data_IF_314557391854
#
_entry.id   IF_314557391854
#
_cell.length_a   1.000
_cell.length_b   1.000
_cell.length_c   1.000
_cell.angle_alpha   90.00
_cell.angle_beta   90.00
_cell.angle_gamma   90.00
#
_symmetry.space_group_name_H-M   'P 1'
#
loop_
_entity.id
_entity.type
_entity.pdbx_description
1 polymer ?
#
# COMPACT_ATOMS: atom_id res chain seq x y z
N UNK A 1 31.25 -28.58 2.64
CA UNK A 1 30.62 -27.49 1.57
C UNK A 1 31.10 -26.81 1.48
N UNK A 2 30.88 -25.37 0.72
CA UNK A 2 31.12 -23.84 0.54
C UNK A 2 29.77 -23.63 1.09
N UNK A 3 29.93 -22.49 1.98
CA UNK A 3 28.45 -21.92 2.60
C UNK A 3 27.99 -21.27 1.57
N UNK A 4 26.37 -21.44 1.39
CA UNK A 4 25.70 -21.06 0.87
C UNK A 4 24.64 -19.59 1.42
N UNK A 5 24.96 -18.04 0.81
CA UNK A 5 24.82 -17.29 1.71
C UNK A 5 23.64 -16.53 0.75
N UNK A 6 22.83 -15.69 1.22
CA UNK A 6 21.53 -15.07 0.67
C UNK A 6 22.74 -14.15 0.10
N UNK A 7 21.83 -13.23 -1.47
CA UNK A 7 22.04 -12.20 -1.75
C UNK A 7 22.12 -10.92 -0.94
N UNK A 8 23.75 -10.18 -1.19
CA UNK A 8 23.81 -8.85 -0.41
C UNK A 8 22.69 -7.72 -0.70
N UNK A 9 21.73 -7.93 -1.51
CA UNK A 9 20.77 -7.14 -1.78
C UNK A 9 19.61 -7.25 -0.69
N UNK A 10 19.13 -8.17 -0.19
CA UNK A 10 19.08 -8.55 1.08
C UNK A 10 19.53 -8.08 2.43
N UNK A 11 20.54 -7.77 2.75
CA UNK A 11 21.18 -7.57 3.82
C UNK A 11 20.48 -5.99 4.29
N UNK A 12 19.70 -5.22 3.55
CA UNK A 12 19.31 -4.04 3.70
C UNK A 12 17.83 -3.81 3.18
N UNK A 13 17.02 -4.87 3.40
CA UNK A 13 15.71 -5.47 3.45
C UNK A 13 14.76 -5.21 4.45
N UNK A 14 14.32 -4.52 5.29
CA UNK A 14 13.36 -4.39 6.26
C UNK A 14 12.10 -4.40 6.03
N UNK A 15 11.59 -5.75 6.65
CA UNK A 15 10.69 -6.46 6.20
C UNK A 15 9.88 -6.56 7.53
N UNK A 16 9.88 -5.76 8.67
CA UNK A 16 9.74 -5.99 9.61
C UNK A 16 7.93 -6.50 10.01
N UNK A 17 7.07 -6.16 9.33
CA UNK A 17 5.67 -6.71 9.44
C UNK A 17 5.78 -8.22 9.43
N UNK A 18 7.25 -9.31 9.56
CA UNK A 18 7.16 -10.70 9.49
C UNK A 18 8.85 -10.54 9.70
N UNK A 19 9.08 -9.73 10.33
CA UNK A 19 10.25 -9.69 11.10
C UNK A 19 10.46 -10.51 12.46
N UNK A 20 12.01 -10.55 12.87
CA UNK A 20 12.01 -11.04 14.48
C UNK A 20 10.67 -11.13 15.16
N UNK A 21 9.84 -10.66 15.58
CA UNK A 21 9.09 -9.88 16.44
C UNK A 21 7.75 -10.60 16.04
N UNK A 22 7.47 -11.27 14.84
CA UNK A 22 6.76 -11.92 14.31
C UNK A 22 6.89 -13.44 14.52
N UNK A 23 8.19 -13.65 14.48
CA UNK A 23 9.00 -15.02 14.93
C UNK A 23 8.45 -15.37 16.18
N UNK A 24 9.01 -14.30 17.09
CA UNK A 24 8.67 -14.52 18.85
C UNK A 24 7.12 -14.77 18.69
N UNK A 25 6.13 -14.09 17.98
CA UNK A 25 5.29 -14.40 18.51
C UNK A 25 4.76 -15.81 18.13
N UNK A 26 5.10 -16.42 17.03
CA UNK A 26 4.85 -17.48 16.73
C UNK A 26 4.94 -18.80 17.26
N UNK A 27 6.63 -18.42 17.99
CA UNK A 27 7.07 -19.36 19.15
C UNK A 27 6.12 -19.63 20.33
N UNK A 28 5.41 -18.52 20.71
CA UNK A 28 4.77 -18.23 22.48
C UNK A 28 3.42 -18.83 21.40
N UNK A 29 3.23 -18.61 20.21
CA UNK A 29 1.54 -19.70 20.04
C UNK A 29 2.16 -21.26 20.40
N UNK A 30 3.11 -21.56 19.45
CA UNK A 30 3.40 -22.77 19.62
C UNK A 30 3.94 -23.43 21.05
N UNK A 31 3.72 -22.63 21.73
CA UNK A 31 3.95 -22.87 23.63
C UNK A 31 2.67 -22.83 24.21
N UNK A 32 1.78 -22.53 23.32
CA UNK A 32 -0.28 -22.83 23.74
C UNK A 32 -0.12 -21.31 24.42
N UNK A 33 0.20 -19.67 24.19
CA UNK A 33 -0.03 -18.88 24.33
C UNK A 33 -0.95 -18.12 23.16
N UNK A 34 -2.09 -17.62 23.48
CA UNK A 34 -2.91 -17.00 22.69
C UNK A 34 -2.22 -15.34 22.53
N UNK A 35 -2.19 -15.20 21.70
CA UNK A 35 -1.73 -13.40 20.72
C UNK A 35 -2.95 -12.73 20.41
N UNK A 36 -3.21 -11.47 20.51
CA UNK A 36 -3.72 -10.54 19.97
C UNK A 36 -3.08 -10.11 18.91
N UNK A 37 -3.18 -10.18 17.71
CA UNK A 37 -2.80 -9.99 16.55
C UNK A 37 -3.16 -8.44 16.13
N UNK A 38 -2.76 -7.44 16.50
CA UNK A 38 -2.98 -5.86 15.95
C UNK A 38 -2.25 -5.79 14.48
N UNK A 39 -1.00 -6.11 13.76
CA UNK A 39 0.10 -6.01 13.36
C UNK A 39 -0.30 -6.01 11.51
N UNK A 40 -1.19 -6.74 11.34
CA UNK A 40 -1.41 -6.71 9.91
C UNK A 40 -3.24 -6.50 9.32
N UNK A 41 -3.28 -6.05 8.23
CA UNK A 41 -4.59 -5.22 7.51
C UNK A 41 -5.23 -6.44 7.10
N UNK A 42 -4.96 -7.54 7.91
CA UNK A 42 -5.83 -9.06 7.33
C UNK A 42 -7.56 -9.12 7.81
N UNK A 43 -8.07 -8.30 6.84
CA UNK A 43 -9.80 -8.58 7.48
C UNK A 43 -10.04 -9.87 7.62
N UNK A 44 -9.93 -10.83 6.90
CA UNK A 44 -10.87 -11.76 7.01
C UNK A 44 -10.78 -12.57 8.68
N UNK A 45 -9.25 -12.50 8.99
CA UNK A 45 -8.87 -12.82 10.52
C UNK A 45 -9.41 -12.26 11.41
N UNK A 46 -10.60 -10.80 11.34
CA UNK A 46 -11.43 -10.32 11.91
C UNK A 46 -12.68 -10.43 11.84
N UNK A 47 -13.00 -11.31 10.84
CA UNK A 47 -14.87 -11.70 10.49
C UNK A 47 -14.67 -10.64 9.27
N UNK A 48 -14.45 -9.65 8.93
CA UNK A 48 -14.68 -9.16 7.54
C UNK A 48 -14.51 -10.14 6.09
N UNK A 49 -15.78 -10.41 6.31
CA UNK A 49 -15.92 -11.31 5.17
C UNK A 49 -16.05 -10.61 3.65
N UNK A 50 -15.61 -11.28 2.37
CA UNK A 50 -15.75 -11.14 1.11
C UNK A 50 -16.96 -10.60 0.40
N UNK A 51 -17.60 -9.74 -0.29
CA UNK A 51 -18.43 -9.34 -0.69
C UNK A 51 -18.97 -10.66 -1.43
N UNK A 52 -20.43 -11.49 -0.70
CA UNK A 52 -21.08 -12.73 -1.25
C UNK A 52 -21.17 -12.76 -2.89
N UNK A 53 -21.48 -11.53 -3.61
CA UNK A 53 -21.68 -11.98 -4.63
C UNK A 53 -20.45 -11.98 -5.81
N UNK A 54 -18.98 -11.62 -5.05
CA UNK A 54 -17.98 -12.08 -5.70
C UNK A 54 -17.36 -13.34 -5.50
N UNK A 55 -17.47 -13.92 -4.40
CA UNK A 55 -17.38 -15.19 -3.58
C UNK A 55 -18.57 -16.43 -5.03
N UNK A 56 -19.32 -16.14 -5.34
CA UNK A 56 -20.16 -16.62 -6.06
C UNK A 56 -20.49 -16.58 -7.45
N UNK A 57 -19.54 -15.22 -7.98
CA UNK A 57 -18.94 -15.23 -9.41
C UNK A 57 -17.67 -15.89 -9.54
N UNK A 58 -16.99 -15.85 -8.25
CA UNK A 58 -15.54 -16.76 -8.53
C UNK A 58 -16.29 -18.25 -8.26
N UNK A 59 -17.14 -18.94 -7.96
CA UNK A 59 -17.40 -20.15 -8.04
C UNK A 59 -17.51 -20.60 -9.42
N UNK A 60 -18.83 -19.60 -9.89
CA UNK A 60 -18.93 -20.12 -11.29
C UNK A 60 -17.90 -19.83 -11.95
N UNK A 61 -17.18 -19.29 -12.13
CA UNK A 61 -16.24 -19.04 -13.07
C UNK A 61 -14.88 -19.67 -13.30
N UNK A 62 -14.63 -20.56 -11.43
CA UNK A 62 -13.32 -21.38 -11.22
C UNK A 62 -13.06 -22.82 -12.27
N UNK A 63 -13.89 -22.70 -13.13
CA UNK A 63 -13.72 -24.30 -14.36
C UNK A 63 -13.28 -23.52 -15.76
N UNK A 64 -13.34 -22.16 -15.08
CA UNK A 64 -12.98 -21.30 -16.73
C UNK A 64 -11.26 -21.14 -16.75
N UNK A 65 -10.62 -20.92 -15.31
CA UNK A 65 -9.73 -20.50 -14.74
C UNK A 65 -8.35 -21.55 -14.75
N UNK A 66 -8.95 -22.68 -15.44
CA UNK A 66 -7.52 -23.81 -15.90
C UNK A 66 -6.21 -23.71 -16.79
N UNK A 67 -6.71 -22.60 -17.80
CA UNK A 67 -5.45 -22.18 -18.75
C UNK A 67 -5.05 -21.06 -18.35
N UNK A 68 -3.99 -21.00 -18.65
CA UNK A 68 -3.09 -19.68 -18.87
C UNK A 68 -3.87 -18.35 -19.69
N UNK A 69 -4.26 -17.15 -19.09
CA UNK A 69 -4.66 -15.94 -19.50
C UNK A 69 -3.90 -14.94 -20.48
N UNK A 70 -4.37 -14.34 -20.71
CA UNK A 70 -3.52 -13.03 -21.29
C UNK A 70 -2.24 -12.31 -20.25
N UNK A 71 -1.40 -12.35 -20.70
CA UNK A 71 -0.25 -11.71 -19.86
C UNK A 71 -0.88 -10.29 -18.90
N UNK A 72 -1.56 -9.75 -19.77
CA UNK A 72 -2.15 -8.30 -19.06
C UNK A 72 -3.24 -8.48 -17.89
N UNK A 73 -3.91 -9.52 -18.12
CA UNK A 73 -5.39 -9.94 -17.51
C UNK A 73 -6.25 -10.41 -18.41
N UNK A 74 -7.58 -10.93 -17.76
CA UNK A 74 -8.17 -10.88 -18.49
C UNK A 74 -9.25 -10.07 -19.44
N UNK A 75 -9.67 -10.15 -20.44
CA UNK A 75 -10.76 -8.80 -21.08
C UNK A 75 -11.68 -8.12 -19.92
N UNK A 76 -12.60 -9.21 -19.36
CA UNK A 76 -13.27 -8.61 -18.15
C UNK A 76 -12.71 -7.79 -17.41
N UNK A 77 -11.82 -8.60 -16.46
CA UNK A 77 -11.21 -7.59 -15.85
C UNK A 77 -10.02 -6.41 -15.78
N UNK A 78 -9.82 -6.63 -17.31
CA UNK A 78 -9.22 -4.68 -17.86
C UNK A 78 -10.44 -4.34 -17.65
N UNK A 79 -11.75 -4.34 -18.10
CA UNK A 79 -13.34 -3.66 -19.01
C UNK A 79 -13.04 -2.74 -17.77
N UNK A 80 -13.36 -3.73 -16.88
CA UNK A 80 -14.09 -2.95 -15.47
C UNK A 80 -13.09 -2.23 -14.55
N UNK A 81 -11.69 -1.98 -14.53
CA UNK A 81 -10.56 -1.47 -14.12
C UNK A 81 -10.62 -0.14 -15.18
N UNK A 82 -10.48 -0.36 -16.71
CA UNK A 82 -11.19 0.97 -17.53
C UNK A 82 -12.06 1.35 -17.32
N UNK A 83 -13.60 1.06 -17.20
CA UNK A 83 -14.50 1.71 -16.65
C UNK A 83 -14.75 2.78 -14.89
N UNK A 84 -13.67 2.05 -13.96
CA UNK A 84 -13.46 2.55 -12.89
C UNK A 84 -12.46 3.78 -13.11
N UNK A 85 -11.18 3.77 -13.85
CA UNK A 85 -10.67 4.53 -14.39
C UNK A 85 -11.00 5.64 -14.92
N UNK A 86 -12.40 5.68 -15.76
CA UNK A 86 -13.20 6.78 -16.31
C UNK A 86 -13.85 7.08 -14.97
N UNK A 87 -14.62 6.37 -14.30
CA UNK A 87 -15.42 7.73 -13.04
C UNK A 87 -14.26 7.86 -12.56
N UNK A 88 -13.30 7.84 -12.15
CA UNK A 88 -11.61 8.37 -11.61
C UNK A 88 -11.70 9.72 -11.97
N UNK A 89 -11.78 9.84 -13.21
CA UNK A 89 -11.52 10.61 -14.04
C UNK A 89 -10.13 10.72 -14.86
N UNK A 90 -9.95 9.50 -14.97
CA UNK A 90 -8.57 9.50 -15.47
C UNK A 90 -8.57 9.54 -16.69
N UNK A 91 -7.61 10.32 -17.76
CA UNK A 91 -8.22 10.61 -19.10
C UNK A 91 -6.91 9.57 -19.70
N UNK A 92 -7.56 8.76 -20.65
CA UNK A 92 -6.52 8.47 -22.35
C UNK A 92 -6.17 6.97 -21.63
N UNK A 93 -7.08 6.32 -20.84
CA UNK A 93 -6.36 5.19 -20.89
C UNK A 93 -7.42 4.25 -21.46
N UNK A 94 -6.72 3.23 -22.00
CA UNK A 94 -7.11 1.80 -23.21
C UNK A 94 -6.63 0.53 -22.09
N UNK A 95 -7.32 -0.38 -22.74
CA UNK A 95 -6.91 -1.32 -22.44
C UNK A 95 -5.75 -2.22 -22.09
N UNK A 96 -5.17 -1.56 -23.13
CA UNK A 96 -3.46 -2.34 -23.12
C UNK A 96 -2.57 -0.91 -22.29
N UNK A 97 -3.06 -0.15 -21.38
CA UNK A 97 -2.53 0.42 -20.58
C UNK A 97 -2.93 -0.17 -19.28
N UNK A 98 -4.07 -1.10 -19.16
CA UNK A 98 -4.05 -1.89 -17.76
C UNK A 98 -2.64 -3.56 -17.54
N UNK A 99 -2.46 -3.41 -16.87
CA UNK A 99 -1.79 -5.15 -16.33
C UNK A 99 -2.17 -4.93 -14.98
N UNK A 100 -3.05 -6.50 -14.81
CA UNK A 100 -3.18 -7.46 -13.75
C UNK A 100 -2.40 -7.98 -13.26
N UNK A 101 -2.21 -8.21 -11.52
CA UNK A 101 -0.89 -8.55 -11.14
C UNK A 101 -1.37 -9.41 -9.94
N UNK A 102 -0.86 -10.28 -9.57
CA UNK A 102 -1.13 -11.47 -8.27
C UNK A 102 -1.20 -10.00 -6.59
N UNK A 103 -1.71 -9.66 -6.98
CA UNK A 103 -1.82 -8.00 -6.03
C UNK A 103 -0.66 -7.26 -6.71
N UNK A 104 -1.13 -5.74 -5.59
CA UNK A 104 -0.37 -4.64 -5.83
C UNK A 104 1.31 -5.31 -5.76
N UNK A 105 1.27 -5.85 -4.82
CA UNK A 105 2.80 -6.52 -4.35
C UNK A 105 3.60 -7.28 -5.28
N UNK A 106 3.11 -7.82 -6.61
CA UNK A 106 3.40 -8.23 -7.49
C UNK A 106 4.43 -7.09 -8.58
N UNK A 107 3.09 -5.77 -9.03
CA UNK A 107 3.18 -4.43 -9.63
C UNK A 107 4.25 -3.76 -9.13
N UNK A 108 4.51 -3.55 -7.85
CA UNK A 108 5.47 -3.09 -7.26
C UNK A 108 6.87 -3.48 -7.50
N UNK A 109 7.01 -5.28 -7.64
CA UNK A 109 7.82 -5.55 -8.06
C UNK A 109 8.24 -5.44 -9.23
N UNK A 110 7.29 -5.29 -10.20
CA UNK A 110 7.09 -4.99 -11.93
C UNK A 110 8.05 -4.10 -11.88
N UNK A 111 7.37 -2.53 -11.27
CA UNK A 111 7.90 -1.17 -11.75
C UNK A 111 9.45 -0.96 -11.51
N UNK A 112 9.63 -1.34 -9.90
CA UNK A 112 10.64 -1.37 -9.53
C UNK A 112 11.78 -1.64 -10.30
N UNK A 113 11.72 -3.19 -10.72
CA UNK A 113 12.53 -4.12 -11.94
C UNK A 113 12.81 -3.22 -13.32
N UNK A 114 11.45 -2.96 -13.28
CA UNK A 114 11.78 -2.36 -15.11
C UNK A 114 12.25 -0.50 -15.23
N UNK A 115 12.75 -0.40 -14.23
CA UNK A 115 12.88 1.42 -14.13
C UNK A 115 14.12 1.52 -13.82
N UNK A 116 14.76 0.60 -12.58
CA UNK A 116 16.20 1.14 -11.72
C UNK A 116 17.16 0.08 -12.45
N UNK A 117 18.34 0.79 -12.07
CA UNK A 117 19.68 0.49 -12.40
C UNK A 117 20.45 1.04 -10.91
N UNK A 118 21.74 0.23 -10.94
CA UNK A 118 21.88 0.50 -10.00
C UNK A 118 22.81 2.02 -9.61
N UNK A 119 22.36 2.97 -8.92
CA UNK A 119 22.94 4.32 -8.62
C UNK A 119 21.11 5.13 -9.12
N UNK A 120 20.57 4.50 -9.57
CA UNK A 120 19.12 5.25 -9.92
C UNK A 120 18.13 5.34 -7.98
N UNK A 121 17.49 6.60 -8.02
CA UNK A 121 16.71 6.63 -7.05
C UNK A 121 15.48 6.93 -6.86
N UNK A 122 14.74 6.56 -6.05
CA UNK A 122 13.21 6.55 -6.12
C UNK A 122 13.09 7.41 -4.38
N UNK A 123 12.43 8.35 -4.83
CA UNK A 123 11.10 9.20 -3.56
C UNK A 123 10.74 8.19 -3.11
N UNK A 124 10.54 7.59 -1.64
CA UNK A 124 9.60 7.18 -0.92
C UNK A 124 8.98 8.05 0.20
N UNK A 125 7.49 7.72 0.72
CA UNK A 125 7.39 8.44 1.57
C UNK A 125 8.14 8.45 2.90
N UNK A 126 7.76 8.58 4.44
CA UNK A 126 8.47 8.52 5.42
C UNK A 126 7.55 9.32 6.50
N UNK A 127 6.42 8.15 7.45
CA UNK A 127 6.34 6.97 7.00
C UNK A 127 5.63 6.04 5.59
N UNK A 128 6.30 4.85 5.23
CA UNK A 128 5.69 4.38 4.28
C UNK A 128 5.10 3.11 4.87
N UNK A 129 4.52 2.43 3.73
CA UNK A 129 4.87 0.32 3.28
C UNK A 129 5.86 0.42 2.87
N UNK A 130 6.96 -0.47 3.86
CA UNK A 130 8.33 -0.88 3.65
C UNK A 130 8.25 -1.55 2.49
N UNK A 131 7.02 -2.37 1.66
CA UNK A 131 7.43 -2.96 0.42
C UNK A 131 7.84 -2.31 -0.34
N UNK A 132 7.61 -1.01 -0.83
CA UNK A 132 8.03 -0.03 -1.73
C UNK A 132 9.85 0.35 -1.87
N UNK A 133 10.26 0.78 -0.47
CA UNK A 133 11.51 0.52 -0.05
C UNK A 133 12.13 -0.63 -0.27
N UNK A 134 11.46 -1.74 0.20
CA UNK A 134 12.63 -3.15 0.19
C UNK A 134 12.30 -3.45 -1.78
N UNK A 135 11.63 -3.07 -2.32
CA UNK A 135 11.31 -3.44 -3.72
C UNK A 135 12.28 -2.46 -4.83
N UNK A 136 11.84 -1.02 -4.12
CA UNK A 136 13.50 -0.10 -4.63
C UNK A 136 15.09 -0.84 -4.61
N UNK A 137 15.02 -1.28 -3.04
CA UNK A 137 16.71 -1.57 -3.13
C UNK A 137 16.43 -3.28 -3.72
N UNK A 138 15.90 -3.86 -3.51
CA UNK A 138 16.21 -5.48 -4.33
C UNK A 138 16.21 -5.27 -5.97
N UNK A 139 15.64 -3.77 -6.52
CA UNK A 139 15.93 -3.60 -7.92
C UNK A 139 17.39 -2.72 -8.33
N UNK A 140 17.97 -2.91 -7.31
CA UNK A 140 19.57 -2.37 -6.78
C UNK A 140 18.80 -0.72 -7.25
N UNK A 141 18.08 0.09 -6.97
CA UNK A 141 18.08 1.35 -6.72
C UNK A 141 18.46 1.94 -5.51
N UNK A 142 18.36 3.04 -5.24
CA UNK A 142 17.99 3.38 -3.79
C UNK A 142 17.26 4.34 -3.29
N UNK A 143 16.22 4.20 -2.07
CA UNK A 143 15.12 4.40 -1.83
C UNK A 143 15.67 5.73 -0.76
N UNK A 144 15.03 6.80 -1.60
CA UNK A 144 15.47 8.03 -0.82
C UNK A 144 13.97 8.64 -0.32
N UNK A 145 14.02 8.85 1.52
CA UNK A 145 13.03 8.79 1.93
C UNK A 145 12.48 10.44 2.09
N UNK A 146 11.41 10.92 1.92
CA UNK A 146 10.90 12.29 2.00
C UNK A 146 9.49 12.15 2.70
N UNK A 147 9.82 13.19 3.85
CA UNK A 147 8.84 13.55 4.92
C UNK A 147 7.41 13.47 5.01
N UNK A 148 6.42 13.11 5.55
CA UNK A 148 5.33 13.10 5.80
C UNK A 148 5.17 14.18 7.49
N UNK A 149 4.64 14.89 7.50
CA UNK A 149 4.81 15.89 8.56
C UNK A 149 3.62 15.35 9.61
N UNK A 150 3.66 14.63 10.60
CA UNK A 150 2.49 14.62 11.78
C UNK A 150 2.14 15.76 12.15
N UNK A 151 2.56 17.14 12.08
CA UNK A 151 2.10 18.11 12.43
C UNK A 151 0.63 18.92 11.68
N UNK A 152 1.33 18.46 10.40
CA UNK A 152 0.44 19.06 9.02
C UNK A 152 -0.33 17.87 8.93
N UNK A 153 -1.12 16.98 9.45
CA UNK A 153 -2.08 15.55 9.43
C UNK A 153 -0.92 15.19 8.11
N UNK A 154 -0.21 14.41 8.82
CA UNK A 154 0.88 13.68 7.48
C UNK A 154 0.80 13.81 5.97
N UNK A 155 0.92 15.30 5.89
CA UNK A 155 0.81 15.19 4.52
C UNK A 155 2.33 16.01 4.00
N UNK A 156 2.74 15.17 2.90
CA UNK A 156 4.12 14.82 2.25
C UNK A 156 4.75 16.62 2.04
N UNK A 157 6.18 16.70 2.97
CA UNK A 157 6.49 17.98 2.52
C UNK A 157 7.61 18.27 1.58
N UNK A 158 6.61 18.98 1.03
CA UNK A 158 7.30 19.52 -0.16
C UNK A 158 8.54 19.79 -0.85
N UNK A 159 8.73 20.86 0.78
CA UNK A 159 10.42 21.46 0.54
C UNK A 159 11.32 20.46 0.55
N UNK A 160 10.95 19.15 1.87
CA UNK A 160 11.56 18.10 1.84
C UNK A 160 12.03 17.25 0.49
N UNK A 161 10.62 16.75 -0.17
CA UNK A 161 11.10 16.39 -1.73
C UNK A 161 11.24 17.26 -2.39
N UNK A 162 11.55 18.49 -2.81
CA UNK A 162 12.52 18.58 -3.35
C UNK A 162 14.06 19.44 -3.05
N UNK A 163 14.24 19.07 -1.33
CA UNK A 163 15.87 19.03 -1.38
C UNK A 163 16.19 17.75 -1.45
N UNK A 164 15.79 16.59 -1.79
CA UNK A 164 16.06 15.14 -1.75
C UNK A 164 15.83 14.96 -3.78
N UNK A 165 15.52 15.92 -4.41
CA UNK A 165 15.23 15.36 -5.60
C UNK A 165 16.86 15.57 -6.41
N UNK A 166 17.41 14.30 -7.05
CA UNK A 166 19.13 14.49 -7.37
C UNK A 166 19.03 14.30 -8.84
N UNK A 167 19.89 14.48 -9.80
CA UNK A 167 20.04 14.00 -11.20
C UNK A 167 19.20 12.51 -11.14
N UNK A 168 19.94 11.92 -10.23
CA UNK A 168 19.79 10.39 -10.34
C UNK A 168 18.22 9.50 -9.96
N UNK A 169 17.63 10.66 -9.67
CA UNK A 169 16.21 10.45 -9.18
C UNK A 169 15.22 10.08 -10.25
N UNK A 170 14.60 8.91 -10.30
CA UNK A 170 13.79 8.14 -11.62
C UNK A 170 12.31 8.09 -11.28
N UNK A 171 11.79 8.06 -9.49
CA UNK A 171 10.45 8.42 -9.66
C UNK A 171 10.26 8.42 -7.77
N UNK A 172 8.97 9.23 -7.43
CA UNK A 172 7.97 9.41 -6.63
C UNK A 172 7.28 8.52 -6.31
N UNK A 173 7.14 7.64 -5.04
CA UNK A 173 6.15 7.13 -4.75
C UNK A 173 4.91 7.90 -3.62
N UNK A 174 3.75 7.63 -4.47
CA UNK A 174 2.84 8.66 -3.16
C UNK A 174 2.10 7.68 -3.09
N UNK A 175 1.54 7.20 -1.52
CA UNK A 175 0.41 5.98 -0.75
C UNK A 175 -0.17 6.79 -0.24
N UNK A 176 -1.84 7.34 -0.92
CA UNK A 176 -3.07 8.24 -0.82
C UNK A 176 -4.23 6.80 -0.97
N UNK A 177 -5.12 7.15 -0.34
CA UNK A 177 -4.59 7.28 1.57
C UNK A 177 -3.51 6.75 1.66
N UNK A 178 -2.70 6.96 3.12
CA UNK A 178 -1.32 6.67 3.22
C UNK A 178 -1.82 5.07 4.43
N UNK A 179 -0.37 4.77 4.06
CA UNK A 179 -0.67 2.90 5.48
C UNK A 179 1.01 3.25 5.47
N UNK A 180 1.11 4.23 6.77
CA UNK A 180 0.45 3.44 8.34
C UNK A 180 -0.49 4.70 8.96
N UNK A 181 -0.71 5.90 8.61
CA UNK A 181 -1.30 7.17 9.07
C UNK A 181 -2.64 7.05 8.92
N UNK A 182 -3.39 6.54 7.71
CA UNK A 182 -4.75 6.76 7.33
C UNK A 182 -4.81 8.49 7.07
N UNK A 183 -3.61 8.96 6.93
CA UNK A 183 -4.01 10.46 6.09
C UNK A 183 -4.59 10.03 4.56
N UNK A 184 -4.96 11.35 4.31
CA UNK A 184 -5.66 11.66 3.36
C UNK A 184 -4.78 12.79 2.29
N UNK A 185 -4.22 12.90 1.43
CA UNK A 185 -3.69 14.62 0.89
C UNK A 185 -4.53 14.93 -0.23
N UNK A 186 -4.52 16.67 0.71
CA UNK A 186 -5.16 17.35 -0.19
C UNK A 186 -4.56 17.69 -1.78
N UNK A 187 -5.97 18.17 -2.63
CA UNK A 187 -5.71 18.08 -3.99
C UNK A 187 -4.51 19.05 -4.03
N UNK A 188 -3.87 20.04 -3.62
CA UNK A 188 -3.12 20.98 -3.41
C UNK A 188 -1.77 20.39 -3.40
N UNK A 189 -1.80 19.63 -2.05
CA UNK A 189 -0.45 18.68 -1.83
C UNK A 189 -0.20 17.97 -3.40
N UNK A 190 -0.98 17.45 -3.66
CA UNK A 190 -0.84 16.73 -4.69
C UNK A 190 -0.32 17.12 -5.99
N UNK A 191 -0.94 18.21 -6.38
CA UNK A 191 -0.54 18.84 -7.28
C UNK A 191 1.06 19.63 -7.51
N UNK A 192 1.29 20.04 -6.16
CA UNK A 192 2.84 20.47 -5.75
C UNK A 192 3.70 18.95 -6.08
N UNK A 193 3.35 18.07 -5.65
CA UNK A 193 4.04 16.66 -5.61
C UNK A 193 4.39 16.30 -7.78
N UNK A 194 3.22 16.77 -8.47
CA UNK A 194 3.24 16.54 -9.80
C UNK A 194 4.19 17.60 -10.15
N UNK A 195 3.78 18.82 -9.85
CA UNK A 195 4.66 19.98 -10.30
C UNK A 195 6.04 19.44 -9.95
N UNK A 196 6.59 19.07 -8.91
CA UNK A 196 8.27 18.23 -8.75
C UNK A 196 8.80 17.37 -9.88
N UNK A 197 7.38 16.60 -9.93
CA UNK A 197 7.56 15.62 -11.11
C UNK A 197 7.71 15.91 -12.56
N UNK A 198 7.20 17.06 -12.71
CA UNK A 198 6.85 17.60 -13.92
C UNK A 198 8.48 18.00 -14.72
N UNK A 199 8.90 18.70 -12.97
CA UNK A 199 10.11 19.71 -13.45
C UNK A 199 11.21 18.81 -13.55
N UNK A 200 11.11 17.61 -12.67
CA UNK A 200 12.31 16.65 -13.25
C UNK A 200 11.74 15.32 -13.65
N UNK A 201 11.38 15.35 -14.64
CA UNK A 201 10.69 14.43 -15.53
C UNK A 201 11.00 12.71 -14.47
N UNK A 202 10.40 12.98 -13.62
CA UNK A 202 10.11 11.80 -12.65
C UNK A 202 9.00 11.17 -12.91
N UNK A 203 8.86 9.44 -13.14
CA UNK A 203 7.23 8.74 -13.19
C UNK A 203 6.80 9.03 -11.55
N UNK A 204 5.41 8.74 -11.82
CA UNK A 204 4.81 9.07 -10.38
C UNK A 204 3.87 7.90 -10.30
N UNK A 205 4.43 7.27 -9.41
CA UNK A 205 4.12 5.81 -8.53
C UNK A 205 3.11 6.14 -7.77
N UNK A 206 1.60 5.70 -8.00
CA UNK A 206 0.21 6.29 -6.55
C UNK A 206 -0.45 5.25 -6.31
N UNK A 207 -0.27 4.56 -5.00
CA UNK A 207 -0.87 3.04 -4.41
C UNK A 207 -2.35 3.94 -4.02
N UNK A 208 -3.01 3.30 -4.02
CA UNK A 208 -4.67 4.00 -4.14
C UNK A 208 -5.66 2.65 -3.68
N UNK A 209 -4.68 1.79 -3.06
CA UNK A 209 -5.43 0.59 -2.75
C UNK A 209 -6.10 0.65 -1.25
N UNK A 210 -6.40 1.96 -0.83
CA UNK A 210 -7.36 2.14 0.45
C UNK A 210 -8.56 3.47 -0.07
N UNK A 211 -8.54 3.78 -1.48
CA UNK A 211 -9.66 4.91 -2.16
C UNK A 211 -10.75 4.94 -1.77
N UNK A 212 -11.18 3.55 -1.16
CA UNK A 212 -12.45 3.75 -0.81
C UNK A 212 -13.06 3.23 0.83
N UNK A 213 -11.38 3.56 1.30
CA UNK A 213 -11.71 3.15 2.92
C UNK A 213 -11.68 4.48 3.32
N UNK A 214 -12.48 5.34 3.73
CA UNK A 214 -12.93 6.50 3.75
C UNK A 214 -14.10 6.94 4.93
N UNK A 215 -13.45 7.90 5.71
CA UNK A 215 -14.41 7.76 6.78
C UNK A 215 -14.76 9.64 6.96
N UNK A 216 -15.76 10.22 7.59
CA UNK A 216 -16.49 11.47 8.15
C UNK A 216 -16.68 12.24 6.62
N UNK A 217 -17.33 11.39 5.60
CA UNK A 217 -17.26 12.56 4.56
C UNK A 217 -16.27 12.62 3.21
N UNK A 218 -14.63 12.26 4.20
CA UNK A 218 -13.91 12.53 3.37
C UNK A 218 -13.82 11.93 1.44
N UNK A 219 -13.33 12.56 0.55
CA UNK A 219 -13.69 12.18 -0.58
C UNK A 219 -11.87 12.21 -0.67
N UNK A 220 -11.73 10.26 -1.86
CA UNK A 220 -10.51 10.70 -2.13
C UNK A 220 -10.85 10.95 -3.72
N UNK A 221 -9.41 11.48 -4.56
CA UNK A 221 -9.09 12.32 -5.54
C UNK A 221 -8.04 11.48 -6.52
N UNK A 222 -7.95 10.89 -7.21
CA UNK A 222 -6.81 9.54 -7.87
C UNK A 222 -5.87 10.88 -8.72
N UNK A 223 -4.48 10.84 -8.26
CA UNK A 223 -3.56 11.95 -8.08
C UNK A 223 -3.74 11.64 -10.30
N UNK A 224 -3.58 10.79 -11.02
CA UNK A 224 -3.65 10.67 -12.03
C UNK A 224 -4.96 11.46 -12.80
N UNK A 225 -5.84 11.62 -12.21
CA UNK A 225 -6.94 12.58 -12.92
C UNK A 225 -6.50 14.06 -12.68
N UNK A 226 -5.78 14.58 -12.24
CA UNK A 226 -5.27 15.98 -11.97
C UNK A 226 -4.55 16.85 -12.97
N UNK A 227 -3.18 15.67 -13.58
CA UNK A 227 -2.07 15.92 -14.83
C UNK A 227 -2.50 14.86 -16.00
N UNK A 228 -2.19 15.60 -17.27
CA UNK A 228 -2.24 14.03 -18.37
C UNK A 228 -0.65 14.60 -18.64
N UNK A 229 0.31 15.01 -18.52
CA UNK A 229 1.60 15.63 -18.88
C UNK A 229 2.55 14.78 -17.82
N UNK A 230 2.02 14.79 -17.24
CA UNK A 230 3.54 13.37 -16.66
C UNK A 230 2.92 11.98 -16.64
N UNK A 231 3.92 11.31 -16.85
CA UNK A 231 3.52 9.58 -16.32
C UNK A 231 3.42 9.14 -15.13
N UNK A 232 2.09 8.36 -14.90
CA UNK A 232 1.31 8.17 -13.98
C UNK A 232 1.27 6.55 -14.42
N UNK A 233 1.68 5.83 -13.15
CA UNK A 233 1.15 4.46 -12.92
C UNK A 233 0.08 4.45 -11.39
N UNK A 234 -0.98 3.74 -11.49
CA UNK A 234 -1.61 3.87 -10.52
C UNK A 234 -2.23 2.53 -10.40
N UNK A 235 -2.06 2.23 -9.13
CA UNK A 235 -2.24 0.51 -8.40
C UNK A 235 -3.31 1.07 -7.70
N UNK A 236 -4.25 -0.23 -7.77
CA UNK A 236 -5.03 -0.86 -6.79
C UNK A 236 -5.91 -1.99 -6.59
N UNK A 237 -6.54 -2.48 -5.99
CA UNK A 237 -6.94 -3.91 -5.88
C UNK A 237 -7.92 -3.96 -4.99
N UNK A 238 -8.57 -5.79 -4.92
CA UNK A 238 -9.05 -6.17 -4.27
C UNK A 238 -9.21 -6.26 -2.57
N UNK A 239 -7.84 -6.19 -1.97
CA UNK A 239 -7.48 -6.91 -1.34
C UNK A 239 -7.76 -5.64 0.10
N UNK A 240 -7.99 -4.54 -0.02
CA UNK A 240 -8.79 -3.98 1.21
C UNK A 240 -10.23 -2.76 0.92
N UNK A 241 -10.11 -2.91 0.11
CA UNK A 241 -11.94 -2.23 -0.30
C UNK A 241 -12.82 -3.21 -0.44
N UNK A 242 -12.29 -4.54 -0.71
CA UNK A 242 -13.52 -5.48 -0.88
C UNK A 242 -13.02 -6.68 0.09
N UNK A 243 -12.15 -6.28 1.00
CA UNK A 243 -11.59 -7.61 1.88
C UNK A 243 -11.08 -8.88 1.17
N UNK A 244 -10.86 -8.62 0.16
CA UNK A 244 -10.33 -10.21 -0.68
C UNK A 244 -8.62 -10.32 -0.98
N UNK A 245 -8.17 -10.00 0.05
CA UNK A 245 -7.03 -10.11 0.33
C UNK A 245 -6.39 -11.53 -0.19
N UNK A 246 -7.03 -12.51 0.19
CA UNK A 246 -6.03 -13.96 -0.29
C UNK A 246 -6.58 -14.22 -1.82
N UNK A 247 -7.35 -13.14 -2.85
CA UNK A 247 -7.20 -13.45 -3.45
C UNK A 247 -6.35 -12.96 -4.60
N UNK A 248 -5.24 -12.20 -3.95
CA UNK A 248 -4.28 -12.26 -4.69
C UNK A 248 -4.78 -11.43 -6.21
N UNK A 249 -5.62 -10.60 -6.44
CA UNK A 249 -5.95 -9.48 -7.37
C UNK A 249 -5.98 -8.29 -7.56
N UNK A 250 -4.70 -7.69 -8.09
CA UNK A 250 -4.72 -6.18 -8.44
C UNK A 250 -4.32 -5.69 -9.53
N UNK A 251 -4.36 -4.59 -10.12
CA UNK A 251 -4.14 -3.89 -10.88
C UNK A 251 -2.98 -2.50 -10.88
N UNK A 252 -2.30 -2.54 -11.93
CA UNK A 252 -2.25 -0.68 -12.26
C UNK A 252 -2.29 -0.38 -13.91
N UNK A 253 -2.86 1.05 -13.75
CA UNK A 253 -3.25 2.11 -15.24
C UNK A 253 -2.04 2.47 -15.17
N UNK A 254 -1.76 2.90 -16.53
CA UNK A 254 -0.85 3.59 -16.97
C UNK A 254 -1.27 4.62 -17.78
N UNK A 255 -0.93 5.98 -17.48
CA UNK A 255 -1.59 7.36 -18.10
C UNK A 255 -0.67 8.17 -17.99
N UNK A 256 -1.07 9.62 -18.48
CA UNK A 256 -1.31 10.65 -18.93
C UNK A 256 0.59 10.46 -20.12
N UNK A 257 1.79 11.14 -20.00
CA UNK A 257 2.81 10.65 -20.94
C UNK A 257 3.55 10.14 -21.21
N UNK A 258 2.29 8.73 -21.54
CA UNK A 258 3.21 7.37 -22.14
C UNK A 258 3.84 7.56 -23.37
N UNK A 259 4.02 8.34 -24.14
CA UNK A 259 4.43 8.37 -25.32
C UNK A 259 6.27 8.44 -25.31
N UNK A 260 5.93 9.48 -23.56
CA UNK A 260 8.11 9.85 -23.25
C UNK A 260 8.33 8.48 -22.15
N UNK A 261 7.05 7.25 -21.73
CA UNK A 261 7.49 6.20 -21.40
C UNK A 261 7.47 4.94 -22.19
N UNK A 262 7.02 4.81 -23.36
CA UNK A 262 7.16 3.90 -24.10
C UNK A 262 8.15 2.52 -24.29
N UNK A 263 9.44 2.96 -23.79
CA UNK A 263 10.34 1.65 -23.54
C UNK A 263 10.35 1.23 -22.27
N UNK A 264 9.58 1.99 -21.44
CA UNK A 264 9.56 1.44 -19.88
C UNK A 264 8.28 0.61 -19.77
N UNK A 265 6.91 1.04 -20.85
CA UNK A 265 6.02 0.32 -20.80
C UNK A 265 6.36 -0.80 -21.48
N UNK A 266 6.89 -0.60 -22.32
CA UNK A 266 7.22 -2.23 -22.97
C UNK A 266 7.84 -3.55 -22.40
N UNK A 267 8.99 -3.11 -21.38
CA UNK A 267 9.59 -3.33 -20.20
C UNK A 267 8.82 -4.21 -18.91
N UNK A 268 7.84 -3.11 -19.03
CA UNK A 268 6.59 -3.71 -17.70
C UNK A 268 6.03 -5.39 -18.45
N UNK A 269 5.43 -4.85 -20.01
CA UNK A 269 4.60 -5.63 -20.43
C UNK A 269 5.24 -7.08 -20.56
N UNK A 270 6.57 -6.64 -20.76
CA UNK A 270 7.87 -8.12 -21.02
C UNK A 270 7.44 -8.48 -19.77
N UNK A 271 7.74 -8.25 -18.29
CA UNK A 271 7.85 -8.92 -17.02
C UNK A 271 6.56 -9.30 -17.01
N UNK A 272 5.62 -8.68 -17.41
CA UNK A 272 4.10 -9.29 -17.17
C UNK A 272 3.81 -10.96 -17.62
N UNK A 273 4.70 -10.76 -19.01
CA UNK A 273 4.78 -12.07 -19.79
C UNK A 273 5.56 -13.18 -19.58
N UNK A 274 6.69 -12.98 -19.42
CA UNK A 274 7.76 -13.79 -18.55
C UNK A 274 7.10 -14.46 -17.44
N UNK A 275 6.50 -13.99 -16.83
CA UNK A 275 5.39 -14.38 -15.41
C UNK A 275 4.28 -15.71 -16.09
N UNK A 276 3.92 -15.05 -17.14
CA UNK A 276 3.10 -15.53 -18.06
C UNK A 276 1.46 -14.75 -18.13
N UNK A 277 0.75 -15.13 -16.73
CA UNK A 277 -1.18 -14.45 -16.45
C UNK A 277 -0.55 -14.49 -14.87
N UNK A 278 -1.49 -13.31 -14.53
CA UNK A 278 -1.85 -13.60 -13.12
C UNK A 278 -2.62 -14.62 -12.82
N UNK A 279 -3.24 -14.46 -11.02
CA UNK A 279 -3.77 -15.60 -10.72
C UNK A 279 -5.32 -15.48 -11.52
N UNK A 280 -5.40 -16.45 -12.52
CA UNK A 280 -6.63 -16.35 -13.09
C UNK A 280 -8.09 -16.60 -12.65
N UNK A 281 -8.28 -17.37 -11.47
CA UNK A 281 -9.16 -17.52 -10.67
C UNK A 281 -9.42 -15.90 -9.84
N UNK A 282 -8.58 -15.61 -8.88
CA UNK A 282 -8.59 -13.93 -8.79
C UNK A 282 -9.27 -13.01 -9.77
N UNK A 283 -9.13 -12.93 -11.09
CA UNK A 283 -9.13 -11.69 -12.01
C UNK A 283 -10.99 -12.23 -12.18
N UNK A 284 -11.40 -13.17 -12.50
CA UNK A 284 -12.85 -13.30 -12.26
C UNK A 284 -13.90 -12.63 -11.26
N UNK A 285 -13.08 -12.20 -10.29
CA UNK A 285 -13.64 -11.46 -9.06
C UNK A 285 -13.88 -9.50 -9.59
N UNK A 286 -12.72 -9.17 -10.13
CA UNK A 286 -12.75 -7.91 -10.72
C UNK A 286 -13.77 -7.28 -11.04
N UNK A 287 -14.89 -7.38 -12.32
CA UNK A 287 -15.50 -7.20 -12.63
C UNK A 287 -16.70 -7.10 -11.66
N UNK A 288 -16.87 -8.20 -10.70
CA UNK A 288 -18.38 -8.10 -9.86
C UNK A 288 -17.68 -7.50 -8.54
N UNK A 289 -16.45 -6.78 -8.06
CA UNK A 289 -16.00 -6.29 -7.74
C UNK A 289 -16.00 -4.49 -7.70
N UNK A 290 -15.59 -4.45 -9.13
CA UNK A 290 -15.86 -3.10 -9.63
C UNK A 290 -17.03 -2.65 -10.01
N UNK A 291 -17.77 -3.52 -10.17
CA UNK A 291 -19.30 -3.15 -11.28
C UNK A 291 -20.69 -3.53 -9.93
N UNK A 292 -20.10 -4.22 -9.06
CA UNK A 292 -21.53 -4.38 -8.25
C UNK A 292 -21.76 -3.43 -7.00
N UNK A 293 -22.41 -4.14 -5.99
CA UNK A 293 -22.22 -3.29 -4.72
C UNK A 293 -21.35 -2.95 -3.68
N UNK A 294 -21.41 -1.84 -3.22
CA UNK A 294 -19.75 -1.32 -3.02
C UNK A 294 -20.01 -1.23 -1.25
N UNK A 295 -20.14 -2.55 -1.21
CA UNK A 295 -20.18 -2.64 0.72
C UNK A 295 -19.51 -2.48 1.56
N UNK A 296 -18.22 -2.13 0.99
CA UNK A 296 -17.45 -1.10 1.90
C UNK A 296 -17.94 0.39 2.32
N UNK A 297 -19.01 0.67 1.94
CA UNK A 297 -19.66 2.32 1.77
C UNK A 297 -20.47 1.23 3.44
N UNK A 298 -21.18 0.45 3.79
CA UNK A 298 -21.56 0.09 4.75
C UNK A 298 -20.83 -0.20 6.14
N UNK A 299 -19.40 -0.23 6.08
CA UNK A 299 -18.63 -0.62 6.78
C UNK A 299 -18.28 0.83 7.56
N UNK A 300 -17.95 2.04 6.39
CA UNK A 300 -17.19 3.25 6.96
C UNK A 300 -18.56 3.91 7.13
N UNK A 301 -19.62 3.78 6.50
CA UNK A 301 -20.68 5.22 6.87
C UNK A 301 -20.98 5.26 8.71
N UNK A 302 -21.73 6.41 8.41
CA UNK A 302 -22.28 6.08 10.35
C UNK A 302 -23.14 5.35 10.89
N UNK A 303 -22.02 4.80 11.95
CA UNK A 303 -22.81 2.81 12.71
C UNK A 303 -21.87 2.37 12.01
N UNK A 304 -21.32 2.45 10.96
CA UNK A 304 -20.54 0.80 10.23
C UNK A 304 -19.97 0.55 11.41
N UNK A 305 -18.88 -0.32 10.94
CA UNK A 305 -18.25 -1.67 12.03
C UNK A 305 -16.98 -0.66 11.77
N UNK A 306 -16.47 -0.49 10.96
CA UNK A 306 -15.23 -0.24 10.56
C UNK A 306 -14.59 1.01 11.43
N UNK A 307 -16.05 1.80 10.96
CA UNK A 307 -16.32 3.41 11.75
C UNK A 307 -16.32 3.50 13.55
N UNK A 308 -16.87 2.52 14.09
CA UNK A 308 -17.04 2.41 14.83
C UNK A 308 -15.57 2.05 15.65
N UNK A 309 -15.53 0.78 15.05
CA UNK A 309 -13.88 0.31 15.48
C UNK A 309 -12.59 1.35 15.65
N UNK A 310 -12.72 2.04 14.11
CA UNK A 310 -11.34 3.18 14.71
C UNK A 310 -12.19 4.38 15.38
N UNK A 311 -13.14 4.88 15.70
CA UNK A 311 -13.36 5.96 16.76
C UNK A 311 -13.02 5.35 18.35
N UNK A 312 -13.77 3.99 18.58
CA UNK A 312 -13.52 3.39 19.79
C UNK A 312 -12.04 3.31 19.87
N UNK A 313 -11.36 2.97 18.97
CA UNK A 313 -9.73 1.92 19.01
C UNK A 313 -8.92 3.84 19.31
N UNK A 314 -9.24 4.88 18.31
CA UNK A 314 -8.98 6.35 18.56
C UNK A 314 -8.93 6.85 19.61
N UNK A 315 -10.52 7.21 20.49
CA UNK A 315 -10.56 7.46 21.57
C UNK A 315 -9.87 6.98 22.85
N UNK A 316 -9.79 5.37 23.07
CA UNK A 316 -9.04 4.88 23.86
C UNK A 316 -7.64 4.86 24.02
N UNK A 317 -7.23 4.76 22.89
CA UNK A 317 -5.55 5.30 22.79
C UNK A 317 -5.30 6.39 23.17
N UNK A 318 -6.11 7.76 22.67
CA UNK A 318 -5.76 9.15 23.00
C UNK A 318 -6.16 9.24 24.47
N UNK A 319 -6.85 8.36 25.36
CA UNK A 319 -7.30 8.60 26.38
C UNK A 319 -5.78 8.04 27.40
N UNK A 320 -4.63 7.20 26.78
CA UNK A 320 -3.90 7.55 27.54
C UNK A 320 -2.85 8.03 27.66
N UNK A 321 -2.44 8.39 29.29
CA UNK A 321 -1.75 9.68 29.64
C UNK A 321 -0.04 9.70 28.60
N UNK A 322 0.38 10.76 27.86
CA UNK A 322 1.71 10.63 27.02
C UNK A 322 1.43 9.45 25.61
N UNK A 323 0.40 9.47 25.80
CA UNK A 323 0.04 9.12 23.61
C UNK A 323 -0.58 10.27 22.95
N UNK A 324 -0.67 10.38 22.17
CA UNK A 324 -1.20 11.17 21.25
C UNK A 324 -1.47 10.34 19.61
N UNK A 325 -2.26 10.97 18.86
CA UNK A 325 -2.42 10.04 17.53
C UNK A 325 -3.17 11.34 16.86
N UNK A 326 -2.90 11.18 15.56
CA UNK A 326 -3.59 12.35 14.33
C UNK A 326 -4.78 10.99 13.86
N UNK A 327 -6.48 11.71 13.99
CA UNK A 327 -7.14 10.60 13.83
C UNK A 327 -6.99 10.11 12.45
N UNK A 328 -6.74 9.08 11.67
CA UNK A 328 -7.07 8.68 10.72
C UNK A 328 -8.69 9.09 10.02
N UNK A 329 -8.30 9.58 8.51
CA UNK A 329 -9.31 9.79 8.17
C UNK A 329 -9.49 8.44 6.94
N UNK A 330 -8.66 7.46 6.47
CA UNK A 330 -8.80 6.44 5.86
C UNK A 330 -8.01 5.35 6.32
N UNK A 331 -8.09 4.43 5.70
CA UNK A 331 -7.10 2.97 5.67
C UNK A 331 -8.00 2.43 7.45
N UNK A 332 -7.00 1.91 7.80
CA UNK A 332 -7.69 0.53 8.80
C UNK A 332 -6.89 1.03 9.82
N UNK A 333 -5.92 1.49 10.08
CA UNK A 333 -4.77 1.99 10.80
C UNK A 333 -4.62 3.16 11.91
N UNK A 334 -4.46 3.05 13.01
CA UNK A 334 -4.01 3.93 13.64
C UNK A 334 -2.43 3.81 13.92
N UNK A 335 -1.77 5.26 14.21
CA UNK A 335 -0.15 5.08 13.81
C UNK A 335 0.41 6.41 15.20
N UNK A 336 -0.08 6.12 16.72
CA UNK A 336 -0.26 6.70 17.66
C UNK A 336 1.74 6.97 18.24
N UNK A 337 1.48 8.60 18.71
CA UNK A 337 3.23 8.77 19.39
C UNK A 337 2.86 8.38 20.75
N UNK A 338 4.15 7.99 21.25
CA UNK A 338 4.53 7.91 22.38
C UNK A 338 5.22 9.18 23.14
N UNK A 339 4.82 10.27 24.11
CA UNK A 339 5.83 10.97 24.49
C UNK A 339 7.10 10.56 25.11
N UNK A 340 7.80 10.86 24.23
CA UNK A 340 9.56 10.91 24.99
C UNK A 340 10.05 11.00 26.58
N UNK A 341 8.76 12.15 26.89
CA UNK A 341 8.97 12.11 28.14
C UNK A 341 8.47 11.20 28.92
N UNK A 342 7.28 10.72 28.90
CA UNK A 342 6.98 9.71 29.59
C UNK A 342 7.48 8.33 29.08
N UNK A 343 7.69 8.03 27.86
CA UNK A 343 8.09 6.74 27.48
C UNK A 343 9.10 6.65 26.50
N UNK A 344 10.25 6.85 27.35
CA UNK A 344 11.87 6.89 26.98
C UNK A 344 12.46 6.13 26.38
N UNK A 345 11.58 5.39 24.66
CA UNK A 345 12.19 4.39 23.64
C UNK A 345 13.20 4.82 23.33
N UNK A 346 14.33 3.91 23.61
CA UNK A 346 15.53 4.40 22.28
C UNK A 346 15.56 2.90 21.39
N UNK A 347 15.12 2.38 21.82
CA UNK A 347 14.84 1.16 20.36
C UNK A 347 13.39 0.28 20.53
N UNK A 348 12.56 1.02 19.51
CA UNK A 348 11.24 0.74 19.25
C UNK A 348 10.73 -0.49 18.69
N UNK A 349 11.76 -1.51 18.67
CA UNK A 349 11.83 -2.94 17.86
C UNK A 349 11.96 -3.78 19.37
N UNK A 350 12.71 -3.35 19.99
CA UNK A 350 13.20 -4.02 21.40
C UNK A 350 11.87 -3.50 22.57
N UNK A 351 11.52 -2.47 22.40
CA UNK A 351 9.86 -2.14 23.14
C UNK A 351 9.15 -2.94 22.60
N UNK A 352 8.49 -3.15 21.05
CA UNK A 352 6.97 -3.80 20.89
C UNK A 352 7.91 -5.20 20.88
N UNK A 353 8.73 -5.82 21.19
CA UNK A 353 9.31 -7.38 21.76
C UNK A 353 9.10 -7.42 23.13
N UNK A 354 9.15 -6.54 23.87
CA UNK A 354 9.20 -6.59 25.19
C UNK A 354 7.09 -6.55 25.60
N UNK A 355 6.75 -5.71 24.94
CA UNK A 355 4.96 -5.62 24.79
C UNK A 355 4.44 -6.55 24.60
N UNK A 356 5.23 -7.69 23.35
CA UNK A 356 4.35 -8.71 23.25
C UNK A 356 4.60 -9.46 24.31
N UNK A 357 5.65 -10.16 24.81
CA UNK A 357 6.34 -11.05 25.89
C UNK A 357 5.21 -10.45 27.06
N UNK A 358 5.16 -9.04 27.17
CA UNK A 358 4.24 -9.16 28.37
C UNK A 358 2.45 -9.45 28.09
N UNK A 359 2.18 -8.44 27.22
CA UNK A 359 0.65 -8.35 27.28
C UNK A 359 0.20 -9.30 26.44
N UNK A 360 0.96 -9.99 25.26
CA UNK A 360 0.21 -10.79 24.91
C UNK A 360 -0.50 -10.28 23.13
N UNK A 361 0.27 -8.82 23.00
CA UNK A 361 -0.27 -7.89 21.53
C UNK A 361 0.45 -8.05 20.46
N UNK A 362 0.56 -8.28 19.64
CA UNK A 362 1.36 -8.33 18.20
C UNK A 362 1.16 -7.05 17.67
N UNK A 363 1.71 -5.68 17.75
CA UNK A 363 1.95 -4.55 16.82
C UNK A 363 2.68 -4.32 16.05
N UNK A 364 3.51 -3.45 15.40
CA UNK A 364 4.17 -2.95 14.58
C UNK A 364 4.77 -1.80 15.08
N UNK A 365 6.06 -1.56 15.27
CA UNK A 365 6.92 -0.43 15.68
C UNK A 365 6.66 0.41 14.18
N UNK A 366 7.14 2.06 14.70
CA UNK A 366 7.08 2.89 13.73
C UNK A 366 8.39 2.97 12.53
N UNK A 367 9.67 2.44 13.16
CA UNK A 367 11.03 2.09 12.21
C UNK A 367 10.77 1.16 11.25
N UNK A 368 9.61 0.42 11.49
CA UNK A 368 9.33 -0.67 10.71
C UNK A 368 8.14 -0.08 9.43
N UNK A 369 8.17 0.90 9.44
CA UNK A 369 7.41 1.48 8.43
C UNK A 369 8.49 2.38 7.80
N UNK A 370 9.74 2.58 8.24
CA UNK A 370 10.66 3.93 8.02
C UNK A 370 10.42 4.87 8.62
N UNK A 371 9.87 5.81 9.67
CA UNK A 371 9.50 6.71 10.76
C UNK A 371 11.08 6.31 10.90
N UNK A 372 11.69 7.88 10.75
CA UNK A 372 12.78 8.43 11.42
C UNK A 372 13.11 8.24 13.10
N UNK A 373 12.12 7.81 14.19
CA UNK A 373 12.09 8.07 15.22
C UNK A 373 11.30 7.30 15.94
N UNK A 374 11.84 7.08 17.08
CA UNK A 374 11.58 5.28 17.89
C UNK A 374 10.23 6.19 19.14
N UNK A 375 9.29 6.70 18.57
CA UNK A 375 8.43 7.49 18.99
C UNK A 375 7.03 6.87 18.99
N UNK A 376 6.28 5.88 17.24
CA UNK A 376 5.68 5.43 16.79
C UNK A 376 4.89 4.01 16.89
N UNK A 377 4.08 3.97 16.97
CA UNK A 377 3.99 2.00 16.52
C UNK A 377 2.06 2.15 15.62
N UNK A 378 2.09 1.09 14.83
CA UNK A 378 1.14 0.97 14.18
C UNK A 378 0.06 -0.42 14.63
N UNK A 379 -1.34 0.24 14.83
CA UNK A 379 -2.23 -0.55 15.10
C UNK A 379 -3.57 -0.80 13.94
N UNK A 380 -3.83 -1.99 13.71
CA UNK A 380 -4.92 -2.19 12.92
C UNK A 380 -6.27 -2.28 14.20
N UNK A 381 -7.47 -1.60 13.40
CA UNK A 381 -8.58 -1.32 14.26
C UNK A 381 -10.06 -2.20 13.92
N UNK A 382 -9.19 -3.71 13.17
CA UNK A 382 -10.18 -4.91 12.74
C UNK A 382 -10.63 -5.31 14.00
#
# INVERSE_FOLDING_TARGET
MRPIIQSHKLDNVCYDIRGPIMQRAQQMEADGQRIIKLNIGNLAAFKFEVPEEMEQDLARNIGQAGGYTDSKGIFSARKAIQHDAQQKNIKGVTLDDIIVGNGVSELIGFVMQGLLNPGDEVLVPSPDYPLWTAATSLASGTPVHYLCEEENGWNPSISDIRAKVTPNTKAIVVINPNNPTGAIYSTEVLLDIIQVARENGLVVMVDEIYDKVLYDGHKHVSMASLANDVFFITMGGLSKNYRACGYRAGWMILSGAKEAAKNYIEGLVLLASMRLCANAPGQHAIQTALGGYQSINDLIAEGGRLRRQRDLAYDMITAIPGVSCVKPNAAMYLFPKLDPKIYPIQNDQEFVLEFLEREKVLVVQGTGFNWVKNDHLRFVFL
#
